data_IF_810229955816
#
_entry.id   IF_810229955816
#
_cell.length_a   1.000
_cell.length_b   1.000
_cell.length_c   1.000
_cell.angle_alpha   90.00
_cell.angle_beta   90.00
_cell.angle_gamma   90.00
#
_symmetry.space_group_name_H-M   'P 1'
#
loop_
_entity.id
_entity.type
_entity.pdbx_description
1 polymer ?
#
# COMPACT_ATOMS: atom_id res chain seq x y z
N UNK A 1 49.73 21.45 24.94
CA UNK A 1 51.01 22.17 24.35
C UNK A 1 51.19 21.43 23.01
N UNK A 2 50.87 21.50 22.26
CA UNK A 2 51.96 21.87 20.64
C UNK A 2 52.72 20.30 20.56
N UNK A 3 52.66 20.00 19.49
CA UNK A 3 53.37 19.72 18.26
C UNK A 3 54.94 18.98 17.90
N UNK A 4 54.22 17.99 17.16
CA UNK A 4 54.81 18.20 15.59
C UNK A 4 56.11 17.56 15.08
N UNK A 5 56.26 16.56 14.37
CA UNK A 5 57.38 16.65 13.58
C UNK A 5 57.02 15.88 12.24
N UNK A 6 58.02 16.53 11.54
CA UNK A 6 57.59 16.98 9.74
C UNK A 6 58.09 15.67 8.96
N UNK A 7 58.54 15.82 7.49
CA UNK A 7 59.02 14.39 6.81
C UNK A 7 60.21 14.66 6.00
N UNK A 8 60.64 13.69 4.62
CA UNK A 8 60.10 13.80 3.31
C UNK A 8 59.74 12.25 2.73
N UNK A 9 59.52 12.62 1.63
CA UNK A 9 59.32 11.50 0.65
C UNK A 9 60.06 11.39 -0.62
N UNK A 10 60.02 10.15 -0.68
CA UNK A 10 61.02 10.02 -2.29
C UNK A 10 60.30 8.92 -3.36
N UNK A 11 59.08 8.88 -4.53
CA UNK A 11 59.26 8.43 -5.30
C UNK A 11 60.27 7.82 -6.13
N UNK A 12 60.48 6.63 -6.56
CA UNK A 12 61.03 5.87 -7.85
C UNK A 12 60.21 5.52 -8.84
N UNK A 13 60.32 5.45 -10.17
CA UNK A 13 59.73 4.58 -11.47
C UNK A 13 60.94 3.33 -11.37
N UNK A 14 60.49 2.52 -11.79
CA UNK A 14 61.30 1.25 -12.78
C UNK A 14 60.04 0.82 -13.84
N UNK A 15 61.00 1.13 -15.51
CA UNK A 15 60.32 0.15 -16.50
C UNK A 15 60.71 -0.91 -16.81
N UNK A 16 60.17 -1.93 -17.44
CA UNK A 16 60.27 -3.09 -18.71
C UNK A 16 60.92 -4.55 -17.70
N UNK A 17 60.61 -5.71 -18.19
CA UNK A 17 59.89 -5.64 -19.35
C UNK A 17 60.03 -7.50 -19.60
N UNK A 18 58.83 -8.30 -20.10
CA UNK A 18 58.60 -9.26 -20.75
C UNK A 18 59.16 -11.01 -19.75
N UNK A 19 57.77 -11.47 -20.17
CA UNK A 19 57.76 -13.05 -20.95
C UNK A 19 56.55 -13.27 -21.41
N UNK A 20 56.45 -13.20 -22.60
CA UNK A 20 55.56 -14.55 -23.02
C UNK A 20 55.38 -15.98 -22.27
N UNK A 21 54.41 -16.21 -21.68
CA UNK A 21 54.71 -17.83 -21.58
C UNK A 21 52.98 -18.36 -22.29
N UNK A 22 53.47 -19.32 -23.29
CA UNK A 22 51.88 -20.13 -24.05
C UNK A 22 51.65 -21.27 -22.74
N UNK A 23 50.87 -21.05 -22.42
CA UNK A 23 50.14 -22.34 -21.82
C UNK A 23 49.38 -22.92 -22.46
N UNK A 24 49.21 -24.55 -22.43
CA UNK A 24 48.55 -25.15 -23.40
C UNK A 24 47.18 -24.96 -22.80
N UNK A 25 46.03 -25.28 -23.91
CA UNK A 25 44.62 -25.44 -23.59
C UNK A 25 43.93 -26.86 -23.20
N UNK A 26 44.32 -27.18 -22.13
CA UNK A 26 43.87 -28.37 -21.68
C UNK A 26 42.20 -28.25 -21.45
N UNK A 27 41.57 -29.02 -22.77
CA UNK A 27 40.12 -28.72 -22.75
C UNK A 27 38.86 -29.60 -21.61
N UNK A 28 38.61 -28.98 -20.40
CA UNK A 28 38.14 -28.91 -19.29
C UNK A 28 36.08 -29.67 -20.10
N UNK A 29 35.93 -31.07 -19.57
CA UNK A 29 34.46 -31.11 -20.35
C UNK A 29 33.74 -30.30 -19.86
N UNK A 30 32.54 -29.80 -20.55
CA UNK A 30 31.90 -28.57 -20.14
C UNK A 30 30.68 -29.32 -19.25
N UNK A 31 30.90 -28.95 -17.92
CA UNK A 31 30.19 -28.82 -16.52
C UNK A 31 28.74 -28.85 -16.73
N UNK A 32 27.95 -29.16 -17.30
CA UNK A 32 26.19 -28.79 -17.28
C UNK A 32 26.05 -28.03 -15.96
N UNK A 33 26.30 -26.77 -16.11
CA UNK A 33 25.89 -25.93 -14.80
C UNK A 33 24.17 -26.04 -14.45
N UNK A 34 23.52 -26.71 -13.67
CA UNK A 34 22.19 -27.05 -13.58
C UNK A 34 21.93 -25.07 -13.27
N UNK A 35 20.88 -24.96 -13.73
CA UNK A 35 20.73 -23.12 -13.63
C UNK A 35 19.70 -23.39 -12.48
N UNK A 36 20.11 -22.69 -11.40
CA UNK A 36 20.00 -22.65 -10.15
C UNK A 36 18.17 -21.22 -10.32
N UNK A 37 17.13 -21.46 -10.17
CA UNK A 37 15.65 -20.60 -10.38
C UNK A 37 16.57 -19.26 -9.74
N UNK A 38 16.40 -18.49 -10.37
CA UNK A 38 16.38 -17.21 -9.98
C UNK A 38 15.50 -16.77 -9.18
N UNK A 39 15.97 -16.23 -8.21
CA UNK A 39 14.58 -15.62 -6.84
C UNK A 39 13.81 -14.70 -7.89
N UNK A 40 12.24 -15.19 -7.62
CA UNK A 40 11.45 -14.13 -8.05
C UNK A 40 11.87 -12.56 -7.94
N UNK A 41 12.00 -11.82 -8.70
CA UNK A 41 12.38 -10.37 -9.31
C UNK A 41 11.68 -9.98 -7.61
N UNK A 42 11.10 -9.58 -6.25
CA UNK A 42 10.58 -8.99 -5.89
C UNK A 42 9.63 -7.60 -6.36
N UNK A 43 8.53 -7.84 -6.79
CA UNK A 43 7.54 -7.19 -7.47
C UNK A 43 7.95 -5.32 -6.61
N UNK A 44 8.56 -4.66 -7.35
CA UNK A 44 8.35 -3.36 -7.21
C UNK A 44 7.16 -3.07 -6.23
N UNK A 45 6.96 -2.41 -4.87
CA UNK A 45 5.91 -2.26 -4.16
C UNK A 45 5.22 -1.43 -5.28
N UNK A 46 4.01 -1.50 -5.53
CA UNK A 46 3.11 -0.52 -6.20
C UNK A 46 3.01 0.55 -5.29
N UNK A 47 3.36 1.85 -5.97
CA UNK A 47 3.51 2.76 -5.51
C UNK A 47 2.39 3.80 -4.63
N UNK A 48 1.99 4.49 -3.45
CA UNK A 48 0.79 5.20 -3.20
C UNK A 48 0.45 5.89 -4.58
N UNK A 49 -0.70 6.42 -4.78
CA UNK A 49 -1.01 7.09 -5.36
C UNK A 49 -1.33 8.06 -4.47
N UNK A 50 -0.91 9.96 -5.25
CA UNK A 50 -1.31 11.01 -4.77
C UNK A 50 -2.54 10.93 -3.24
N UNK A 51 -1.97 11.48 -2.26
CA UNK A 51 -2.89 11.33 -0.99
C UNK A 51 -3.06 12.59 -0.82
N UNK A 52 -4.12 13.27 -0.48
CA UNK A 52 -3.71 14.64 0.53
C UNK A 52 -3.98 14.06 1.58
N UNK A 53 -3.08 15.15 2.89
CA UNK A 53 -4.15 14.51 4.08
C UNK A 53 -4.63 15.47 4.55
N UNK A 54 -6.26 14.61 5.00
CA UNK A 54 -7.35 15.21 5.51
C UNK A 54 -7.57 14.59 6.91
N UNK A 55 -6.97 14.98 8.15
CA UNK A 55 -7.26 14.25 9.45
C UNK A 55 -8.48 14.28 9.55
N UNK A 56 -9.06 12.96 10.14
CA UNK A 56 -9.85 12.50 11.00
C UNK A 56 -9.87 13.29 12.62
N UNK A 57 -10.74 13.63 13.30
CA UNK A 57 -10.52 13.89 14.45
C UNK A 57 -9.85 12.88 15.21
N UNK A 58 -9.08 13.12 16.29
CA UNK A 58 -8.11 11.87 17.35
C UNK A 58 -9.73 11.61 18.48
N UNK A 59 -10.60 12.11 18.56
CA UNK A 59 -11.90 11.26 18.84
C UNK A 59 -11.81 10.22 18.09
N UNK A 60 -12.39 9.92 16.88
CA UNK A 60 -12.83 9.31 16.30
C UNK A 60 -11.46 7.68 15.76
N UNK A 61 -10.55 7.91 16.28
CA UNK A 61 -9.80 6.55 15.93
C UNK A 61 -9.19 6.22 17.23
N UNK A 62 -8.39 4.89 17.23
CA UNK A 62 -7.41 4.41 18.02
C UNK A 62 -6.07 4.68 17.75
N UNK A 63 -5.49 5.74 18.39
CA UNK A 63 -3.96 5.44 18.13
C UNK A 63 -3.35 4.02 18.62
N UNK A 64 -2.27 3.43 17.64
CA UNK A 64 -1.70 2.64 17.20
C UNK A 64 -0.48 2.22 16.85
N UNK A 65 0.46 1.24 17.00
CA UNK A 65 1.23 1.08 16.05
C UNK A 65 1.72 0.04 14.90
N UNK A 66 0.59 -0.30 14.63
CA UNK A 66 0.39 -1.57 13.46
C UNK A 66 1.29 -1.50 12.27
N UNK A 67 1.89 -2.68 11.48
CA UNK A 67 2.05 -3.65 11.70
C UNK A 67 2.36 -4.40 12.94
N UNK A 68 2.98 -3.91 14.17
CA UNK A 68 3.48 -4.36 14.85
C UNK A 68 2.91 -4.95 16.13
N UNK A 69 1.48 -3.73 16.70
CA UNK A 69 0.68 -3.99 17.12
C UNK A 69 0.02 -4.77 16.57
N UNK A 70 -0.70 -5.36 15.69
CA UNK A 70 -2.18 -5.95 14.63
C UNK A 70 -1.31 -6.16 13.40
N UNK A 71 -1.35 -7.11 12.77
CA UNK A 71 -1.09 -6.88 11.83
C UNK A 71 -2.30 -7.37 10.86
N UNK A 72 -1.97 -6.64 9.65
CA UNK A 72 -2.52 -5.89 8.65
C UNK A 72 -3.15 -6.75 7.34
N UNK A 73 -4.00 -7.75 7.50
CA UNK A 73 -4.73 -8.95 6.66
C UNK A 73 -5.86 -8.68 5.58
N UNK A 74 -6.55 -7.42 5.62
CA UNK A 74 -7.72 -7.06 4.87
C UNK A 74 -7.30 -5.53 4.64
N UNK A 75 -8.15 -5.36 3.32
CA UNK A 75 -8.67 -3.81 3.05
C UNK A 75 -10.33 -4.23 3.09
N UNK A 76 -11.36 -3.11 3.68
CA UNK A 76 -12.38 -2.72 3.41
C UNK A 76 -12.97 -1.52 2.72
N UNK A 77 -14.02 -2.29 1.66
CA UNK A 77 -14.44 -1.40 0.51
C UNK A 77 -15.49 -0.88 1.09
N UNK A 78 -15.99 0.63 1.06
CA UNK A 78 -16.58 1.29 1.73
C UNK A 78 -17.86 2.20 0.83
N UNK A 79 -19.12 2.60 1.05
CA UNK A 79 -19.98 3.81 0.59
C UNK A 79 -20.50 4.20 1.33
N UNK A 80 -20.20 5.62 1.22
CA UNK A 80 -20.07 6.73 2.05
C UNK A 80 -21.80 7.04 2.67
N UNK A 81 -23.01 6.81 1.91
CA UNK A 81 -24.05 7.24 1.83
C UNK A 81 -23.90 8.75 1.65
N UNK A 82 -22.79 9.96 1.33
CA UNK A 82 -22.82 11.10 1.28
C UNK A 82 -21.75 11.52 0.64
N UNK A 83 -21.99 12.43 0.08
CA UNK A 83 -20.51 14.24 -0.58
C UNK A 83 -18.98 13.76 -0.12
N UNK A 84 -18.54 13.50 -0.51
CA UNK A 84 -17.12 13.71 -0.16
C UNK A 84 -16.76 15.14 1.07
N UNK A 85 -17.38 15.76 0.45
CA UNK A 85 -17.28 16.87 1.87
C UNK A 85 -17.75 16.78 2.92
N UNK A 86 -19.08 16.66 2.97
CA UNK A 86 -19.88 16.16 4.21
C UNK A 86 -19.16 14.90 4.79
N UNK A 87 -18.52 13.88 4.17
CA UNK A 87 -17.88 12.66 4.97
C UNK A 87 -16.39 13.08 5.56
N UNK A 88 -15.84 14.21 5.43
CA UNK A 88 -14.87 14.93 5.51
C UNK A 88 -15.03 15.76 7.18
N UNK A 89 -16.42 16.23 6.92
CA UNK A 89 -17.11 16.79 8.28
C UNK A 89 -17.59 15.92 9.40
N UNK A 90 -17.97 14.25 9.04
CA UNK A 90 -18.06 13.74 9.89
C UNK A 90 -16.66 13.14 10.63
N UNK A 91 -16.06 13.69 9.94
CA UNK A 91 -14.76 12.50 10.25
C UNK A 91 -13.84 13.32 11.03
N UNK A 92 -13.81 14.87 10.58
CA UNK A 92 -13.10 15.99 11.48
C UNK A 92 -13.90 16.22 12.70
N UNK A 93 -15.76 15.26 12.92
CA UNK A 93 -16.69 15.57 14.19
C UNK A 93 -16.45 14.77 15.50
N UNK A 94 -15.59 15.67 16.60
CA UNK A 94 -15.68 14.30 17.08
C UNK A 94 -16.49 13.55 18.15
N UNK A 95 -17.76 14.25 17.75
CA UNK A 95 -19.12 13.71 18.16
C UNK A 95 -19.12 12.55 17.66
N UNK A 96 -18.70 12.06 16.17
CA UNK A 96 -19.51 11.26 15.22
C UNK A 96 -18.69 9.80 15.60
N UNK A 97 -17.57 9.57 16.11
CA UNK A 97 -17.41 8.71 16.30
C UNK A 97 -16.81 6.98 15.46
N UNK A 98 -16.63 7.99 14.11
CA UNK A 98 -16.67 6.71 13.29
C UNK A 98 -15.18 7.86 12.44
N UNK A 99 -14.31 7.03 11.89
CA UNK A 99 -13.40 6.90 10.73
C UNK A 99 -13.30 6.01 9.61
N UNK A 100 -12.60 6.67 8.37
CA UNK A 100 -11.73 5.87 7.84
C UNK A 100 -10.43 5.85 7.43
N UNK A 101 -9.41 4.85 6.95
CA UNK A 101 -7.68 5.83 6.57
C UNK A 101 -8.16 6.46 5.51
N UNK A 102 -8.91 6.51 3.99
CA UNK A 102 -9.05 6.96 2.89
C UNK A 102 -10.16 7.22 2.56
N UNK A 103 -10.41 8.25 2.26
CA UNK A 103 -11.81 8.59 0.75
C UNK A 103 -11.29 9.25 -0.41
N UNK A 104 -12.43 8.48 -0.74
CA UNK A 104 -11.66 8.78 -2.34
C UNK A 104 -13.17 9.30 -2.95
N UNK A 105 -12.60 10.47 -3.65
CA UNK A 105 -13.45 11.33 -4.68
C UNK A 105 -13.95 11.21 -5.87
N UNK A 106 -15.53 10.45 -6.04
CA UNK A 106 -16.14 10.31 -6.80
C UNK A 106 -15.96 11.15 -8.58
N UNK A 107 -15.71 12.49 -8.60
CA UNK A 107 -16.10 13.03 -9.66
C UNK A 107 -14.31 13.22 -10.32
N UNK A 108 -13.22 12.79 -9.62
CA UNK A 108 -11.72 12.63 -9.95
C UNK A 108 -11.01 11.49 -9.34
N UNK A 109 -11.49 11.07 -9.08
CA UNK A 109 -10.43 9.84 -7.84
C UNK A 109 -9.78 10.40 -6.76
N UNK A 110 -9.72 11.70 -6.57
CA UNK A 110 -8.81 12.32 -5.52
C UNK A 110 -9.26 11.77 -4.27
N UNK A 111 -8.01 11.24 -3.59
CA UNK A 111 -7.79 10.82 -2.09
C UNK A 111 -7.59 11.58 -1.11
N UNK A 112 -8.33 11.74 -0.30
CA UNK A 112 -7.86 11.87 1.30
C UNK A 112 -7.24 10.61 1.96
N UNK A 113 -6.03 10.84 2.98
CA UNK A 113 -6.08 10.33 4.13
C UNK A 113 -6.58 10.86 5.29
N UNK A 114 -7.33 9.97 5.73
CA UNK A 114 -8.32 10.46 6.93
C UNK A 114 -7.29 10.01 8.69
N UNK A 115 -6.96 8.77 8.37
CA UNK A 115 -6.15 8.01 9.62
C UNK A 115 -4.69 7.41 9.00
N UNK A 116 -3.84 8.00 9.59
CA UNK A 116 -2.76 7.19 9.55
C UNK A 116 -2.66 5.52 9.53
N UNK A 117 -2.52 4.87 8.58
CA UNK A 117 -2.44 3.46 8.69
C UNK A 117 -1.93 2.78 10.28
N UNK A 118 -0.69 3.11 10.28
CA UNK A 118 -0.57 2.85 11.98
C UNK A 118 -1.42 3.03 13.09
N UNK A 119 -2.38 3.63 12.99
CA UNK A 119 -3.54 3.61 13.77
C UNK A 119 -4.73 3.32 13.10
N UNK A 120 -5.77 2.91 14.64
CA UNK A 120 -6.93 2.02 14.04
C UNK A 120 -8.06 2.60 13.70
N UNK A 121 -8.31 3.26 12.54
CA UNK A 121 -9.66 3.94 12.12
C UNK A 121 -10.99 2.90 12.46
N UNK A 122 -11.97 3.33 12.42
CA UNK A 122 -13.16 3.04 12.89
C UNK A 122 -13.88 3.17 12.19
N UNK A 123 -13.82 2.30 11.12
CA UNK A 123 -15.09 2.22 10.16
C UNK A 123 -15.99 0.71 9.80
N UNK A 124 -15.80 -0.51 10.52
CA UNK A 124 -16.48 -1.61 10.31
C UNK A 124 -17.08 -1.96 11.19
N UNK A 125 -17.41 -0.96 12.44
CA UNK A 125 -18.38 -1.38 13.63
C UNK A 125 -17.98 -3.13 14.17
N UNK A 126 -17.02 -3.17 13.77
CA UNK A 126 -16.28 -5.16 14.55
C UNK A 126 -15.00 -4.47 14.98
N UNK A 127 -14.08 -4.67 16.31
CA UNK A 127 -13.22 -4.70 17.05
C UNK A 127 -12.13 -5.29 15.73
N UNK A 128 -12.38 -6.37 15.78
CA UNK A 128 -11.37 -7.45 15.32
C UNK A 128 -11.40 -6.97 13.79
N UNK A 129 -12.08 -6.12 13.02
CA UNK A 129 -11.78 -6.37 11.99
C UNK A 129 -11.32 -4.46 11.77
N UNK A 130 -11.64 -3.52 12.29
CA UNK A 130 -11.18 -2.18 12.49
C UNK A 130 -9.29 -2.51 12.88
N UNK A 131 -9.24 -3.56 13.72
CA UNK A 131 -7.69 -3.50 14.04
C UNK A 131 -6.65 -4.34 12.94
N UNK A 132 -7.41 -5.02 12.19
CA UNK A 132 -6.93 -5.75 10.98
C UNK A 132 -7.10 -5.60 9.99
N UNK A 133 -7.48 -4.07 9.36
CA UNK A 133 -7.82 -3.79 8.50
C UNK A 133 -7.55 -2.51 7.79
N UNK A 134 -7.39 -1.65 6.71
CA UNK A 134 -7.59 -0.57 6.05
C UNK A 134 -8.95 -0.76 4.96
N UNK A 135 -9.78 0.73 6.23
CA UNK A 135 -11.07 0.74 5.43
C UNK A 135 -10.89 2.22 4.27
N UNK A 136 -10.83 1.88 3.07
CA UNK A 136 -11.69 2.74 2.30
C UNK A 136 -12.85 3.37 2.12
N UNK A 137 -12.94 4.47 2.01
CA UNK A 137 -14.48 5.03 1.81
C UNK A 137 -14.73 5.83 0.38
N UNK A 138 -16.00 5.10 -0.38
CA UNK A 138 -16.08 5.70 -1.71
C UNK A 138 -17.16 7.17 -1.68
N UNK A 139 -16.76 8.11 -2.20
CA UNK A 139 -18.02 9.06 -2.07
C UNK A 139 -19.42 8.41 -2.77
N UNK A 140 -20.41 8.64 -2.41
CA UNK A 140 -21.84 8.37 -3.32
C UNK A 140 -22.79 7.76 -2.17
N UNK A 141 -23.74 6.99 -2.74
CA UNK A 141 -24.82 6.27 -2.79
C UNK A 141 -24.79 5.15 -3.29
N UNK A 142 -25.18 3.96 -2.55
CA UNK A 142 -25.32 2.19 -2.94
C UNK A 142 -26.18 2.16 -4.41
N UNK A 143 -27.48 2.70 -4.64
CA UNK A 143 -28.34 2.77 -5.06
C UNK A 143 -27.77 3.71 -6.63
N UNK A 144 -27.15 4.44 -6.11
CA UNK A 144 -26.40 5.54 -7.69
C UNK A 144 -25.21 5.12 -8.50
N UNK A 145 -25.30 4.14 -9.53
CA UNK A 145 -24.16 3.84 -10.04
C UNK A 145 -23.72 4.95 -10.67
N UNK A 146 -24.06 6.45 -10.87
CA UNK A 146 -23.32 7.35 -11.30
C UNK A 146 -21.98 7.98 -10.69
N UNK A 147 -22.04 7.32 -9.01
CA UNK A 147 -21.26 7.56 -8.40
C UNK A 147 -19.88 7.06 -8.29
N UNK A 148 -20.23 5.46 -9.22
CA UNK A 148 -18.86 4.50 -9.18
C UNK A 148 -18.42 5.00 -10.53
N UNK A 149 -17.56 6.39 -11.02
CA UNK A 149 -17.18 6.61 -12.29
C UNK A 149 -15.56 5.96 -12.36
N UNK A 150 -15.15 5.94 -13.82
CA UNK A 150 -13.64 5.60 -13.73
C UNK A 150 -12.49 5.75 -13.04
N UNK A 151 -12.73 6.98 -12.47
CA UNK A 151 -11.66 7.93 -11.48
C UNK A 151 -11.47 7.81 -10.26
N UNK A 152 -12.95 7.26 -10.01
CA UNK A 152 -13.22 6.47 -8.67
C UNK A 152 -12.43 5.09 -8.26
N UNK A 153 -12.96 4.45 -9.16
CA UNK A 153 -12.54 2.91 -9.23
C UNK A 153 -10.91 2.70 -9.47
N UNK A 154 -10.29 3.44 -10.64
CA UNK A 154 -8.80 3.61 -11.05
C UNK A 154 -8.05 4.11 -9.87
N UNK A 155 -8.61 5.17 -9.23
CA UNK A 155 -7.12 5.82 -8.08
C UNK A 155 -7.56 4.71 -6.46
N UNK A 156 -9.04 4.43 -7.06
CA UNK A 156 -9.17 3.28 -5.23
C UNK A 156 -8.42 1.70 -5.74
N UNK A 157 -8.36 1.37 -6.50
CA UNK A 157 -7.99 0.28 -7.30
C UNK A 157 -5.89 0.39 -7.01
N UNK A 158 -5.78 1.36 -7.24
CA UNK A 158 -3.97 1.62 -7.15
C UNK A 158 -4.00 1.94 -5.81
N UNK A 159 -4.11 2.70 -5.20
CA UNK A 159 -4.51 2.59 -3.42
C UNK A 159 -4.74 1.32 -2.79
N UNK A 160 -5.91 0.49 -3.19
CA UNK A 160 -6.11 -0.90 -2.78
C UNK A 160 -4.86 -1.64 -2.76
N UNK A 161 -4.14 -1.77 -4.14
CA UNK A 161 -3.11 -2.27 -4.23
C UNK A 161 -1.80 -2.03 -3.48
N UNK A 162 -1.26 -1.00 -3.85
CA UNK A 162 -0.29 -0.47 -2.78
C UNK A 162 0.07 -1.00 -1.17
N UNK A 163 -1.30 -0.54 -1.05
CA UNK A 163 -1.83 -1.07 0.78
C UNK A 163 -1.71 -2.59 0.76
N UNK A 164 -2.27 -3.11 0.16
CA UNK A 164 -1.56 -4.90 -0.69
C UNK A 164 -0.31 -5.17 -0.58
N UNK A 165 0.26 -4.61 -0.85
CA UNK A 165 1.96 -4.87 -1.35
C UNK A 165 2.57 -4.37 -0.38
N UNK A 166 2.08 -3.30 0.19
CA UNK A 166 2.70 -2.59 1.69
C UNK A 166 2.86 -3.69 2.27
N UNK A 167 2.12 -4.30 2.67
CA UNK A 167 1.52 -5.40 4.05
C UNK A 167 1.60 -6.89 3.90
N UNK A 168 1.55 -7.45 2.71
CA UNK A 168 1.71 -8.63 1.95
C UNK A 168 0.68 -9.00 1.60
N UNK A 169 -0.66 -8.55 1.87
CA UNK A 169 -2.23 -8.75 1.81
C UNK A 169 -2.40 -9.25 0.22
N UNK A 170 -3.11 -10.54 -0.03
CA UNK A 170 -3.49 -11.26 -1.01
C UNK A 170 -4.82 -10.10 -1.61
N UNK A 171 -4.32 -10.09 -2.95
CA UNK A 171 -5.37 -9.10 -4.00
C UNK A 171 -6.41 -9.85 -4.56
N UNK A 172 -6.89 -10.26 -3.28
CA UNK A 172 -8.03 -11.32 -3.94
C UNK A 172 -9.43 -10.94 -2.84
N UNK A 173 -10.84 -11.38 -3.26
CA UNK A 173 -12.24 -11.08 -2.70
C UNK A 173 -11.90 -11.96 -1.13
N UNK A 174 -11.12 -12.59 -0.61
CA UNK A 174 -10.72 -13.01 0.81
C UNK A 174 -10.70 -12.02 1.68
N UNK A 175 -9.91 -11.32 0.80
CA UNK A 175 -9.43 -10.08 1.59
C UNK A 175 -9.11 -8.84 1.41
N UNK A 176 -9.89 -8.10 0.10
CA UNK A 176 -10.60 -6.93 -0.27
C UNK A 176 -12.24 -7.54 0.01
N UNK A 177 -12.50 -7.08 1.10
CA UNK A 177 -14.14 -7.51 1.18
C UNK A 177 -14.82 -5.93 1.04
N UNK A 178 -15.97 -6.17 1.10
CA UNK A 178 -17.04 -5.03 1.44
C UNK A 178 -17.25 -4.83 2.78
N UNK A 179 -17.85 -3.46 2.89
CA UNK A 179 -18.49 -3.92 4.55
C UNK A 179 -19.74 -4.89 5.00
N UNK A 180 -20.52 -5.16 4.19
CA UNK A 180 -21.70 -6.09 3.93
C UNK A 180 -21.01 -7.62 4.34
N UNK A 181 -19.75 -7.86 4.39
CA UNK A 181 -18.96 -8.85 4.55
C UNK A 181 -18.35 -8.97 5.88
N UNK A 182 -18.26 -8.02 6.85
CA UNK A 182 -17.95 -8.16 8.07
C UNK A 182 -19.26 -8.33 8.96
N UNK A 183 -18.57 -9.69 9.62
CA UNK A 183 -19.62 -9.96 10.66
C UNK A 183 -20.52 -8.87 11.99
N UNK A 184 -21.33 -9.51 11.79
CA UNK A 184 -22.46 -8.51 12.55
C UNK A 184 -22.95 -7.01 11.80
N UNK A 185 -22.68 -6.83 10.91
CA UNK A 185 -22.72 -5.29 10.48
C UNK A 185 -24.32 -5.50 10.03
N UNK A 186 -24.94 -4.36 10.00
CA UNK A 186 -26.18 -4.34 9.36
C UNK A 186 -25.95 -3.63 8.18
N UNK A 187 -24.74 -3.52 7.68
CA UNK A 187 -24.47 -2.72 6.52
C UNK A 187 -24.58 -3.07 5.06
N UNK A 188 -25.19 -2.47 4.05
CA UNK A 188 -25.17 -2.73 2.76
C UNK A 188 -24.31 -2.67 1.86
N UNK A 189 -22.83 -1.67 1.82
CA UNK A 189 -21.94 -1.18 0.97
C UNK A 189 -21.05 -2.21 0.69
N UNK A 190 -20.75 -2.30 -0.37
CA UNK A 190 -20.64 -1.25 -1.03
C UNK A 190 -21.98 -1.71 -2.20
N UNK A 191 -22.75 -2.38 -1.93
CA UNK A 191 -23.83 -2.53 -2.72
C UNK A 191 -23.73 -3.49 -3.85
N UNK A 192 -25.16 -3.12 -4.58
CA UNK A 192 -25.34 -4.39 -5.62
C UNK A 192 -24.75 -3.81 -6.76
N UNK A 193 -24.47 -2.36 -6.74
CA UNK A 193 -23.70 -1.67 -8.01
C UNK A 193 -22.09 -1.42 -8.38
N UNK A 194 -21.51 -1.92 -7.51
CA UNK A 194 -20.21 -2.38 -7.14
C UNK A 194 -19.89 -3.64 -7.63
N UNK A 195 -19.01 -3.17 -8.96
CA UNK A 195 -18.34 -3.96 -9.76
C UNK A 195 -16.87 -4.78 -9.12
N UNK A 196 -17.38 -5.60 -8.73
CA UNK A 196 -16.10 -6.38 -7.81
C UNK A 196 -15.02 -7.25 -8.86
N UNK A 197 -15.57 -7.54 -9.90
CA UNK A 197 -15.36 -7.97 -11.10
C UNK A 197 -14.25 -7.24 -11.71
N UNK A 198 -14.52 -5.58 -12.08
CA UNK A 198 -13.65 -4.93 -12.56
C UNK A 198 -12.58 -4.52 -11.23
N UNK A 199 -12.87 -4.00 -10.17
CA UNK A 199 -12.66 -4.00 -9.08
C UNK A 199 -11.19 -4.50 -9.07
N UNK A 200 -11.52 -5.97 -8.43
CA UNK A 200 -9.97 -6.65 -8.83
C UNK A 200 -9.17 -6.61 -9.43
N UNK A 201 -9.53 -6.65 -10.85
CA UNK A 201 -8.87 -7.05 -11.80
C UNK A 201 -8.19 -5.71 -11.99
N UNK A 202 -8.73 -4.49 -11.14
CA UNK A 202 -7.59 -3.14 -11.77
C UNK A 202 -6.47 -3.21 -10.51
N UNK A 203 -7.26 -3.49 -9.15
CA UNK A 203 -6.21 -3.93 -8.50
C UNK A 203 -5.04 -4.69 -8.42
N UNK A 204 -5.32 -5.92 -9.61
CA UNK A 204 -4.42 -6.88 -10.00
C UNK A 204 -3.04 -5.92 -10.93
N UNK A 205 -3.86 -4.93 -12.05
CA UNK A 205 -3.04 -4.72 -12.99
C UNK A 205 -2.50 -3.35 -12.16
N UNK A 206 -2.79 -2.74 -11.44
CA UNK A 206 -1.84 -1.66 -10.91
C UNK A 206 -0.66 -1.41 -10.37
#
# INVERSE_FOLDING_TARGET
>A
MDRAGPPPSRRRIIKGAAALAAVPSVLLPAAHAVARPRPAARSEATAYPPVEWQPASTANYTASNRPTSYSLDRVIIHITQETYANTLAIFQNPQKKVSAHYLVRSADGHIAQCVSEANIAWHAGNWDYNTRSIGIEHEGWVDQPAYFTNALYAESARLTAAVCDRYGIPKDRAHIIGHYEVPGTDHTDPGPNWDWVRYIRMVNFS
#
